data_IF_009719049651
#
_entry.id   IF_009719049651
#
_cell.length_a   1.000
_cell.length_b   1.000
_cell.length_c   1.000
_cell.angle_alpha   90.00
_cell.angle_beta   90.00
_cell.angle_gamma   90.00
#
_symmetry.space_group_name_H-M   'P 1'
#
loop_
_entity.id
_entity.type
_entity.pdbx_description
1 polymer ?
#
# COMPACT_ATOMS: atom_id res chain seq x y z
N UNK A 1 10.71 -25.40 15.88
CA UNK A 1 11.89 -25.88 15.03
C UNK A 1 11.84 -23.71 14.86
N UNK A 2 13.53 -23.38 14.68
CA UNK A 2 13.00 -21.46 14.60
C UNK A 2 12.29 -21.67 12.97
N UNK A 3 11.92 -20.21 13.09
CA UNK A 3 12.12 -19.36 11.24
C UNK A 3 13.17 -19.98 10.70
N UNK A 4 14.75 -19.98 11.01
CA UNK A 4 15.50 -19.74 10.50
C UNK A 4 15.98 -21.25 9.91
N UNK A 5 15.85 -21.80 10.59
CA UNK A 5 15.82 -23.50 10.49
C UNK A 5 14.55 -24.22 9.67
N UNK A 6 13.54 -23.66 9.88
CA UNK A 6 12.31 -24.20 8.66
C UNK A 6 12.94 -23.31 7.61
N UNK A 7 13.34 -21.94 7.19
CA UNK A 7 13.95 -21.58 5.96
C UNK A 7 15.17 -22.41 5.28
N UNK A 8 15.82 -22.39 6.14
CA UNK A 8 17.14 -23.49 5.39
C UNK A 8 16.87 -24.84 5.06
N UNK A 9 15.64 -25.94 5.55
CA UNK A 9 15.32 -26.97 5.57
C UNK A 9 14.52 -26.86 3.84
N UNK A 10 13.81 -25.96 3.76
CA UNK A 10 12.98 -25.36 2.85
C UNK A 10 14.02 -25.33 1.50
N UNK A 11 14.88 -24.57 1.88
CA UNK A 11 15.84 -23.89 0.82
C UNK A 11 17.13 -24.83 0.66
N UNK A 12 17.38 -26.10 1.14
CA UNK A 12 18.21 -27.30 0.83
C UNK A 12 17.58 -28.10 0.23
N UNK A 13 16.27 -28.31 0.30
CA UNK A 13 15.44 -29.31 -0.35
C UNK A 13 15.62 -28.60 -1.64
N UNK A 14 15.27 -27.58 -2.34
CA UNK A 14 14.86 -26.80 -3.56
C UNK A 14 16.63 -26.82 -4.01
N UNK A 15 17.25 -26.64 -3.10
CA UNK A 15 18.75 -26.85 -3.93
C UNK A 15 18.84 -28.18 -4.60
N UNK A 16 18.32 -29.45 -3.52
CA UNK A 16 18.56 -31.09 -3.80
C UNK A 16 17.50 -31.10 -4.73
N UNK A 17 17.16 -30.46 -5.01
CA UNK A 17 15.71 -30.46 -6.43
C UNK A 17 16.48 -30.18 -7.84
N UNK A 18 17.81 -29.62 -7.61
CA UNK A 18 18.30 -28.63 -8.74
C UNK A 18 17.64 -27.48 -9.30
N UNK A 19 17.36 -26.73 -8.26
CA UNK A 19 16.13 -25.10 -8.80
C UNK A 19 17.00 -24.37 -8.04
N UNK A 20 16.92 -23.05 -8.25
CA UNK A 20 16.89 -22.11 -7.38
C UNK A 20 15.74 -21.53 -6.66
N UNK A 21 15.37 -20.79 -5.34
CA UNK A 21 14.28 -20.32 -5.15
C UNK A 21 14.48 -19.42 -3.90
N UNK A 22 13.38 -18.72 -3.83
CA UNK A 22 13.44 -17.76 -2.33
C UNK A 22 12.08 -17.39 -1.80
N UNK A 23 12.20 -17.40 -0.94
CA UNK A 23 11.30 -17.77 0.69
C UNK A 23 10.75 -16.46 1.19
N UNK A 24 9.26 -15.90 1.07
CA UNK A 24 8.90 -15.06 1.90
C UNK A 24 8.25 -15.98 3.08
N UNK A 25 8.50 -15.08 4.61
CA UNK A 25 7.95 -15.98 5.41
C UNK A 25 7.19 -14.16 5.82
N UNK A 26 5.77 -14.43 5.74
CA UNK A 26 5.12 -13.11 6.72
C UNK A 26 4.48 -13.07 8.06
N UNK A 27 4.66 -12.81 9.10
CA UNK A 27 3.95 -13.08 10.13
C UNK A 27 3.29 -11.87 10.68
N UNK A 28 1.96 -12.23 11.03
CA UNK A 28 1.31 -10.54 11.22
C UNK A 28 0.46 -11.11 13.15
N UNK A 29 0.31 -10.00 13.17
CA UNK A 29 -0.48 -10.18 14.94
C UNK A 29 -1.42 -8.62 14.53
N UNK A 30 -2.93 -8.40 14.81
CA UNK A 30 -3.29 -7.77 14.87
C UNK A 30 -4.83 -7.77 15.96
N UNK A 31 -4.93 -6.67 16.52
CA UNK A 31 -6.21 -6.24 17.24
C UNK A 31 -7.10 -5.37 16.50
N UNK A 32 -8.29 -5.72 16.43
CA UNK A 32 -10.08 -4.53 15.70
C UNK A 32 -10.63 -4.72 16.49
N UNK A 33 -11.08 -3.30 17.21
CA UNK A 33 -11.68 -3.05 17.86
C UNK A 33 -12.64 -2.37 17.49
N UNK A 34 -14.23 -2.86 17.46
CA UNK A 34 -15.40 -1.29 16.87
C UNK A 34 -16.26 -1.11 17.87
N UNK A 35 -16.61 0.05 18.35
CA UNK A 35 -17.73 -0.01 19.45
C UNK A 35 -19.09 0.40 18.41
N UNK A 36 -20.00 0.35 19.32
CA UNK A 36 -21.59 0.32 18.87
C UNK A 36 -22.46 0.94 20.04
N UNK A 37 -23.41 1.70 19.81
CA UNK A 37 -24.16 1.70 20.83
C UNK A 37 -23.61 2.22 22.49
N UNK A 38 -22.46 2.85 22.19
CA UNK A 38 -21.85 2.57 23.69
C UNK A 38 -21.16 1.49 24.40
N UNK A 39 -21.03 0.38 23.69
CA UNK A 39 -20.46 -0.52 23.85
C UNK A 39 -19.60 -1.02 23.07
N UNK A 40 -18.64 -2.18 23.40
CA UNK A 40 -17.67 -2.76 22.39
C UNK A 40 -18.60 -3.94 21.31
N UNK A 41 -18.61 -3.80 20.36
CA UNK A 41 -19.34 -4.95 19.59
C UNK A 41 -18.24 -5.56 18.67
N UNK A 42 -16.77 -5.05 18.98
CA UNK A 42 -15.96 -6.09 18.28
C UNK A 42 -14.92 -6.41 19.02
N UNK A 43 -14.52 -7.07 19.44
CA UNK A 43 -12.84 -7.37 19.82
C UNK A 43 -12.11 -8.48 19.08
N UNK A 44 -11.18 -8.29 18.05
CA UNK A 44 -10.90 -9.44 17.26
C UNK A 44 -9.25 -9.45 17.38
N UNK A 45 -8.36 -10.55 18.27
CA UNK A 45 -7.37 -10.65 18.00
C UNK A 45 -7.10 -11.68 16.70
N UNK A 46 -5.82 -11.34 15.99
CA UNK A 46 -5.88 -12.64 14.87
C UNK A 46 -4.02 -12.76 14.55
N UNK A 47 -3.72 -13.73 14.35
CA UNK A 47 -2.17 -14.06 14.56
C UNK A 47 -2.13 -14.91 12.81
N UNK A 48 -0.89 -14.53 12.32
CA UNK A 48 -0.99 -15.29 11.19
C UNK A 48 0.39 -15.27 10.63
N UNK A 49 0.15 -16.77 10.05
CA UNK A 49 1.51 -16.91 9.76
C UNK A 49 1.65 -17.49 7.81
N UNK A 50 2.57 -16.99 7.01
CA UNK A 50 2.47 -17.12 5.80
C UNK A 50 3.77 -17.71 5.31
N UNK A 51 4.31 -18.96 4.71
CA UNK A 51 5.68 -19.08 3.94
C UNK A 51 5.24 -19.43 2.23
N UNK A 52 5.36 -18.32 1.34
CA UNK A 52 5.26 -18.22 0.06
C UNK A 52 6.66 -18.64 -0.68
N UNK A 53 6.93 -19.89 -1.23
CA UNK A 53 7.79 -20.25 -2.16
C UNK A 53 8.03 -19.59 -3.52
N UNK A 54 8.80 -19.11 -3.93
CA UNK A 54 8.96 -19.16 -5.53
C UNK A 54 10.04 -19.91 -5.66
N UNK A 55 10.01 -21.08 -6.89
CA UNK A 55 11.11 -21.80 -7.40
C UNK A 55 11.71 -21.80 -9.13
N UNK A 56 12.90 -21.57 -9.52
CA UNK A 56 12.79 -20.85 -10.95
C UNK A 56 13.57 -22.76 -11.08
N UNK A 57 13.12 -23.86 -12.07
CA UNK A 57 13.76 -24.26 -13.08
C UNK A 57 13.63 -24.41 -14.34
N UNK A 58 14.86 -24.78 -15.05
CA UNK A 58 14.79 -24.76 -16.30
C UNK A 58 14.08 -23.54 -16.83
N UNK A 59 14.43 -22.23 -16.60
CA UNK A 59 13.63 -21.11 -17.02
C UNK A 59 12.29 -21.22 -16.82
N UNK A 60 11.79 -21.91 -15.59
CA UNK A 60 10.22 -21.91 -15.41
C UNK A 60 10.16 -21.96 -13.76
N UNK A 61 9.23 -20.77 -14.12
CA UNK A 61 8.61 -20.07 -12.51
C UNK A 61 7.59 -21.49 -11.70
N UNK A 62 7.21 -21.80 -10.48
CA UNK A 62 6.33 -21.93 -9.55
C UNK A 62 6.39 -21.26 -8.95
N UNK A 63 5.37 -21.28 -7.78
CA UNK A 63 4.75 -20.40 -6.60
C UNK A 63 4.23 -21.57 -6.09
N UNK A 64 4.03 -21.40 -4.94
CA UNK A 64 3.69 -22.84 -3.79
C UNK A 64 3.18 -21.80 -2.18
N UNK A 65 2.52 -22.28 -1.29
CA UNK A 65 2.35 -21.28 -0.43
C UNK A 65 2.16 -22.14 0.91
N UNK A 66 2.02 -21.82 2.27
CA UNK A 66 1.70 -22.74 3.29
C UNK A 66 1.54 -21.52 4.33
N UNK A 67 0.29 -22.25 4.87
CA UNK A 67 0.15 -21.31 6.78
C UNK A 67 0.52 -22.50 7.53
N UNK A 68 0.79 -24.00 7.28
CA UNK A 68 1.27 -24.64 8.03
C UNK A 68 2.91 -24.80 8.18
N UNK A 69 3.25 -24.96 9.61
CA UNK A 69 4.83 -24.62 9.65
C UNK A 69 5.54 -26.34 10.06
N UNK A 70 4.69 -27.06 10.37
CA UNK A 70 5.28 -28.44 10.55
C UNK A 70 5.73 -28.96 9.22
N UNK A 71 6.85 -29.48 9.54
CA UNK A 71 7.44 -30.74 8.38
C UNK A 71 7.13 -31.65 7.31
N UNK A 72 5.90 -31.80 7.23
CA UNK A 72 5.08 -32.56 6.16
C UNK A 72 4.92 -31.50 5.25
N UNK A 73 4.29 -30.35 6.20
CA UNK A 73 3.48 -28.98 5.21
C UNK A 73 4.32 -28.41 4.51
N UNK A 74 5.83 -28.29 4.89
CA UNK A 74 6.86 -27.61 4.35
C UNK A 74 7.20 -28.63 3.07
N UNK A 75 7.60 -29.74 3.29
CA UNK A 75 7.72 -30.69 2.18
C UNK A 75 7.00 -30.77 1.27
N UNK A 76 5.53 -30.38 1.26
CA UNK A 76 4.54 -30.42 0.47
C UNK A 76 4.78 -28.97 -0.16
N UNK A 77 5.20 -28.01 0.12
CA UNK A 77 5.44 -26.91 -0.45
C UNK A 77 5.86 -26.46 -1.38
N UNK A 78 7.27 -27.36 -0.98
CA UNK A 78 8.62 -27.32 -2.08
C UNK A 78 8.34 -28.46 -3.02
N UNK A 79 7.31 -29.25 -3.04
CA UNK A 79 7.34 -30.60 -3.73
C UNK A 79 6.01 -29.91 -4.88
N UNK A 80 5.41 -28.65 -4.38
CA UNK A 80 4.06 -28.33 -5.05
C UNK A 80 4.73 -27.28 -5.70
N UNK A 81 5.46 -26.15 -5.45
CA UNK A 81 6.40 -25.55 -5.88
C UNK A 81 7.13 -25.86 -7.46
N UNK A 82 7.68 -27.15 -6.94
CA UNK A 82 8.39 -27.65 -8.53
C UNK A 82 7.44 -28.15 -9.20
N UNK A 83 6.56 -28.65 -8.85
CA UNK A 83 5.05 -29.11 -9.85
C UNK A 83 4.89 -28.08 -10.61
N UNK A 84 4.42 -26.64 -9.56
CA UNK A 84 3.84 -25.82 -10.33
C UNK A 84 4.99 -25.08 -11.50
N UNK A 85 6.01 -25.05 -11.32
CA UNK A 85 7.31 -25.03 -12.35
C UNK A 85 7.23 -25.46 -13.74
N UNK A 86 6.58 -27.46 -13.29
CA UNK A 86 7.09 -27.92 -14.34
C UNK A 86 5.97 -27.79 -15.49
N UNK A 87 4.52 -27.16 -15.04
CA UNK A 87 3.63 -27.05 -15.83
C UNK A 87 3.90 -25.38 -16.84
N UNK A 88 4.74 -24.56 -16.32
CA UNK A 88 4.58 -23.49 -16.17
C UNK A 88 5.36 -22.79 -17.58
N UNK A 89 5.01 -21.88 -18.60
CA UNK A 89 6.11 -21.16 -19.47
C UNK A 89 7.07 -21.00 -19.19
N UNK A 90 8.41 -21.09 -20.31
CA UNK A 90 9.53 -20.46 -19.97
C UNK A 90 9.40 -19.26 -19.86
N UNK A 91 10.02 -18.62 -18.81
CA UNK A 91 10.76 -16.99 -18.29
C UNK A 91 11.97 -17.03 -18.48
N UNK A 92 12.47 -16.57 -19.10
CA UNK A 92 13.85 -16.19 -19.41
C UNK A 92 14.71 -15.33 -19.05
N UNK A 93 14.13 -13.99 -18.33
CA UNK A 93 14.43 -13.03 -17.81
C UNK A 93 13.96 -12.92 -16.74
N UNK A 94 13.08 -14.02 -15.53
CA UNK A 94 13.19 -13.95 -14.48
C UNK A 94 13.98 -15.25 -13.48
N UNK A 95 14.79 -14.55 -12.93
CA UNK A 95 15.83 -15.42 -11.91
C UNK A 95 15.93 -14.90 -10.40
N UNK A 96 16.03 -15.86 -9.42
CA UNK A 96 16.79 -15.48 -8.59
C UNK A 96 18.01 -14.88 -8.28
N UNK A 97 18.15 -13.59 -7.69
CA UNK A 97 19.12 -12.49 -7.85
C UNK A 97 20.40 -13.56 -6.94
N UNK A 98 21.56 -13.26 -7.86
CA UNK A 98 22.81 -14.01 -6.97
C UNK A 98 23.24 -12.78 -5.92
N UNK A 99 22.44 -12.65 -4.60
CA UNK A 99 22.65 -11.99 -3.71
C UNK A 99 22.62 -12.39 -2.18
N UNK A 100 23.76 -12.57 -1.61
CA UNK A 100 24.35 -12.60 -0.21
C UNK A 100 24.24 -11.99 0.72
N UNK A 101 23.32 -11.19 0.83
CA UNK A 101 22.77 -10.00 1.77
C UNK A 101 22.11 -10.33 2.89
N UNK A 102 22.73 -9.28 4.00
CA UNK A 102 21.87 -9.55 4.94
C UNK A 102 21.20 -8.21 5.40
N UNK A 103 20.05 -7.67 5.23
CA UNK A 103 18.81 -7.06 5.45
C UNK A 103 18.19 -6.61 6.49
N UNK A 104 18.54 -5.58 7.21
CA UNK A 104 17.39 -5.64 8.13
C UNK A 104 16.99 -4.32 8.31
N UNK A 105 15.63 -3.74 8.57
CA UNK A 105 15.12 -2.51 9.03
C UNK A 105 15.12 -2.49 10.35
N UNK A 106 15.08 -0.53 10.70
CA UNK A 106 15.47 -0.72 12.38
C UNK A 106 13.99 -0.24 13.23
N UNK A 107 13.62 -1.58 13.53
CA UNK A 107 12.58 -1.58 14.82
C UNK A 107 12.50 -0.75 15.40
N UNK A 108 12.63 -0.33 16.31
CA UNK A 108 12.84 1.27 16.58
C UNK A 108 12.03 2.25 16.34
N UNK A 109 12.35 2.46 14.70
CA UNK A 109 11.28 3.68 14.52
C UNK A 109 10.21 2.94 13.92
N UNK A 110 10.29 1.96 13.00
CA UNK A 110 9.33 1.40 12.19
C UNK A 110 8.35 0.50 12.79
N UNK A 111 8.53 0.08 14.34
CA UNK A 111 7.84 -0.88 14.89
C UNK A 111 8.15 -0.95 16.22
N UNK A 112 7.85 0.60 16.75
CA UNK A 112 8.05 0.94 17.80
C UNK A 112 7.60 0.37 19.26
N UNK A 113 7.90 0.19 20.42
CA UNK A 113 6.99 -0.64 21.37
C UNK A 113 5.60 0.49 22.06
N UNK A 114 4.76 0.28 21.84
CA UNK A 114 3.85 0.71 22.09
C UNK A 114 3.29 0.49 23.80
N UNK A 115 3.56 1.44 24.78
CA UNK A 115 2.87 0.94 26.07
C UNK A 115 1.85 1.07 26.23
N UNK A 116 0.48 2.03 25.56
CA UNK A 116 -1.07 1.69 25.88
C UNK A 116 -1.43 0.21 25.95
N UNK A 117 -2.18 0.32 26.34
CA UNK A 117 -3.10 -1.22 26.94
C UNK A 117 -4.21 -1.62 26.11
N UNK A 118 -4.52 -2.68 26.10
CA UNK A 118 -5.82 -2.93 25.20
C UNK A 118 -7.24 -2.43 25.64
N UNK A 119 -7.06 -2.59 27.39
CA UNK A 119 -8.51 -1.55 27.41
C UNK A 119 -7.83 0.04 26.87
N UNK A 120 -6.90 1.05 26.89
CA UNK A 120 -7.02 2.45 26.87
C UNK A 120 -7.55 2.33 25.14
N UNK A 121 -7.05 1.07 24.41
CA UNK A 121 -7.35 0.98 23.01
C UNK A 121 -8.29 1.01 22.78
N UNK A 122 -9.77 0.13 23.72
CA UNK A 122 -11.08 0.12 23.81
C UNK A 122 -12.01 1.40 24.51
N UNK A 123 -11.44 2.31 25.05
CA UNK A 123 -11.34 3.42 26.02
C UNK A 123 -11.34 4.50 24.85
N UNK A 124 -10.26 4.18 23.74
CA UNK A 124 -10.30 5.01 22.81
C UNK A 124 -11.68 4.98 21.62
N UNK A 125 -11.78 3.28 21.32
CA UNK A 125 -12.83 3.19 20.20
C UNK A 125 -14.38 3.48 20.83
N UNK A 126 -14.37 3.76 21.88
CA UNK A 126 -15.87 3.69 22.88
C UNK A 126 -16.03 5.38 23.01
N UNK A 127 -14.57 5.94 23.21
CA UNK A 127 -14.91 7.65 23.14
C UNK A 127 -15.15 7.83 21.91
N UNK A 128 -14.43 7.70 20.79
CA UNK A 128 -14.78 7.92 19.24
C UNK A 128 -16.03 7.81 18.61
N UNK A 129 -16.64 6.71 19.09
CA UNK A 129 -18.38 6.15 18.51
C UNK A 129 -19.09 7.15 19.79
N UNK A 130 -18.81 7.54 21.34
CA UNK A 130 -19.90 8.13 21.52
C UNK A 130 -19.85 9.58 21.63
N UNK A 131 -18.27 10.37 21.08
CA UNK A 131 -18.33 11.76 20.86
C UNK A 131 -19.11 11.77 19.34
N UNK A 132 -18.79 10.97 18.70
CA UNK A 132 -19.29 11.18 17.38
C UNK A 132 -20.85 11.42 16.96
N UNK A 133 -21.07 10.42 17.96
CA UNK A 133 -22.99 10.32 18.33
C UNK A 133 -23.70 11.43 18.77
N UNK A 134 -22.46 11.95 19.83
CA UNK A 134 -23.37 13.35 20.55
C UNK A 134 -23.24 14.23 19.17
N UNK A 135 -22.70 14.46 18.54
CA UNK A 135 -22.84 15.49 17.69
C UNK A 135 -24.29 15.55 17.47
N UNK A 136 -24.67 17.36 16.55
CA UNK A 136 -25.80 17.28 15.94
C UNK A 136 -26.32 16.55 14.79
N UNK A 137 -27.55 15.98 14.96
CA UNK A 137 -28.17 15.39 13.34
C UNK A 137 -27.65 14.16 13.32
N UNK A 138 -26.54 13.82 14.12
CA UNK A 138 -25.63 12.37 14.08
C UNK A 138 -26.90 11.57 14.30
N UNK A 139 -27.39 10.29 13.39
CA UNK A 139 -28.31 9.25 13.80
C UNK A 139 -27.40 8.26 14.07
N UNK A 140 -26.29 7.82 13.64
CA UNK A 140 -25.80 6.68 14.34
C UNK A 140 -24.43 6.69 13.63
N UNK A 141 -23.14 5.68 14.02
CA UNK A 141 -21.99 5.69 13.43
C UNK A 141 -21.80 4.39 13.21
N UNK A 142 -22.13 4.19 11.80
CA UNK A 142 -22.12 3.05 11.21
C UNK A 142 -21.02 2.53 10.99
N UNK A 143 -19.58 3.18 11.12
CA UNK A 143 -18.60 2.73 11.23
C UNK A 143 -17.50 3.19 11.64
N UNK A 144 -16.77 2.53 12.73
CA UNK A 144 -15.51 2.99 13.49
C UNK A 144 -15.25 1.91 13.79
N UNK A 145 -13.72 2.68 14.47
CA UNK A 145 -13.07 1.24 14.93
C UNK A 145 -11.41 1.72 15.27
N UNK A 146 -11.04 0.82 15.91
CA UNK A 146 -9.67 1.21 16.62
C UNK A 146 -8.67 -0.05 15.94
N UNK A 147 -7.57 0.06 15.30
CA UNK A 147 -6.78 -1.40 14.45
C UNK A 147 -5.27 -0.97 15.30
N UNK A 148 -4.88 -2.47 15.61
CA UNK A 148 -3.63 -1.92 16.03
C UNK A 148 -2.44 -3.37 14.97
N UNK A 149 -1.91 -3.27 14.40
CA UNK A 149 -1.03 -4.20 13.45
C UNK A 149 0.42 -4.16 13.34
N UNK A 150 1.08 -5.43 14.05
CA UNK A 150 2.53 -5.59 14.04
C UNK A 150 2.66 -6.84 12.41
N UNK A 151 3.56 -5.99 11.99
CA UNK A 151 4.07 -7.40 10.35
C UNK A 151 5.29 -7.60 10.84
N UNK A 152 5.93 -8.40 10.79
CA UNK A 152 7.03 -8.95 10.01
C UNK A 152 7.39 -9.88 8.87
N UNK A 153 7.69 -9.02 8.06
CA UNK A 153 8.77 -9.95 6.39
C UNK A 153 10.12 -10.54 6.83
N UNK A 154 10.38 -11.63 6.71
CA UNK A 154 11.23 -12.41 6.26
C UNK A 154 11.82 -12.37 4.81
N UNK A 155 12.70 -12.40 3.98
CA UNK A 155 12.75 -12.86 2.81
C UNK A 155 13.84 -13.79 2.68
N UNK A 156 14.65 -15.26 2.28
CA UNK A 156 15.46 -15.97 2.01
C UNK A 156 15.86 -16.33 0.81
N UNK A 157 17.02 -16.52 0.27
CA UNK A 157 17.36 -17.21 -1.07
C UNK A 157 18.27 -18.42 -0.74
N UNK A 158 18.24 -19.02 -1.82
CA UNK A 158 19.14 -20.49 -2.24
C UNK A 158 20.52 -19.85 -2.57
N UNK A 159 20.69 -18.52 -3.00
CA UNK A 159 22.09 -17.42 -3.56
C UNK A 159 22.36 -17.15 -1.87
N UNK A 160 21.57 -17.47 -0.84
CA UNK A 160 22.35 -16.55 0.62
C UNK A 160 21.89 -15.26 1.15
N UNK A 161 20.57 -14.41 0.16
CA UNK A 161 19.97 -13.35 0.91
C UNK A 161 19.23 -14.28 2.02
N UNK A 162 19.59 -12.88 3.03
CA UNK A 162 18.40 -13.08 4.50
C UNK A 162 18.28 -11.10 4.78
N UNK A 163 16.99 -11.40 4.50
CA UNK A 163 16.19 -9.91 4.94
C UNK A 163 15.47 -10.15 5.83
N UNK A 164 15.27 -9.20 6.29
CA UNK A 164 13.72 -8.75 7.80
C UNK A 164 13.43 -7.66 7.89
N UNK A 165 12.29 -7.35 7.18
CA UNK A 165 11.18 -5.98 7.94
C UNK A 165 10.39 -5.94 8.90
N UNK A 166 10.35 -5.16 9.61
CA UNK A 166 9.56 -5.26 10.55
C UNK A 166 8.76 -3.79 10.66
N UNK A 167 7.36 -3.66 10.96
CA UNK A 167 6.69 -2.30 11.18
C UNK A 167 5.25 -2.71 11.83
N UNK A 168 5.13 -1.49 12.54
CA UNK A 168 3.94 -1.60 13.08
C UNK A 168 2.47 -0.38 12.37
N UNK A 169 1.17 -0.76 12.50
CA UNK A 169 0.60 0.40 11.70
C UNK A 169 -0.41 0.32 13.03
N UNK A 170 -0.97 1.60 13.66
CA UNK A 170 -2.10 1.96 14.30
C UNK A 170 -3.42 2.41 13.09
N UNK A 171 -4.38 2.29 13.42
CA UNK A 171 -5.44 3.00 12.65
C UNK A 171 -6.57 3.35 13.37
N UNK A 172 -7.06 4.42 13.55
CA UNK A 172 -8.66 4.62 13.63
C UNK A 172 -9.51 5.66 12.82
N UNK A 173 -10.38 5.35 12.71
CA UNK A 173 -11.24 5.80 11.83
C UNK A 173 -13.02 5.26 12.80
N UNK A 174 -13.75 6.99 11.78
CA UNK A 174 -14.96 7.00 12.12
C UNK A 174 -15.78 7.92 11.29
N UNK A 175 -17.30 6.79 10.63
CA UNK A 175 -18.18 7.43 9.84
C UNK A 175 -19.47 7.99 10.47
N UNK A 176 -19.70 9.31 10.11
CA UNK A 176 -21.10 9.30 10.44
C UNK A 176 -22.26 9.13 9.68
N UNK A 177 -23.43 9.08 9.67
CA UNK A 177 -24.66 9.17 9.45
C UNK A 177 -24.97 9.94 9.47
N UNK A 178 -25.75 11.35 9.15
CA UNK A 178 -26.33 12.23 9.07
C UNK A 178 -27.61 12.04 8.85
N UNK A 179 -29.11 13.06 9.33
CA UNK A 179 -30.32 12.75 8.44
C UNK A 179 -30.56 14.68 9.23
N UNK A 180 -31.33 14.60 7.79
CA UNK A 180 -31.89 15.87 8.38
C UNK A 180 -33.30 16.32 7.49
N UNK A 181 -34.32 16.22 7.66
CA UNK A 181 -35.36 15.82 6.96
C UNK A 181 -35.87 15.02 5.83
N UNK A 182 -35.39 15.31 4.71
CA UNK A 182 -35.63 13.91 3.41
C UNK A 182 -33.77 13.96 2.80
N UNK A 183 -33.24 14.40 3.68
CA UNK A 183 -31.84 14.26 3.14
C UNK A 183 -30.87 13.65 4.29
N UNK A 184 -29.99 12.72 3.76
CA UNK A 184 -28.59 12.27 4.63
C UNK A 184 -27.69 12.47 3.96
N UNK A 185 -26.27 12.13 4.77
CA UNK A 185 -25.11 12.05 4.24
C UNK A 185 -24.59 11.23 5.12
N UNK A 186 -23.70 10.06 4.96
CA UNK A 186 -22.71 9.62 5.47
C UNK A 186 -21.09 9.45 4.66
N UNK A 187 -20.56 9.99 5.95
CA UNK A 187 -18.99 10.27 5.23
C UNK A 187 -18.09 10.43 6.40
N UNK A 188 -16.88 10.19 6.32
CA UNK A 188 -15.96 9.86 7.57
C UNK A 188 -14.21 9.89 7.69
N UNK A 189 -13.59 9.53 8.18
CA UNK A 189 -12.18 9.90 8.49
C UNK A 189 -11.27 8.57 8.80
N UNK A 190 -10.47 8.24 8.72
CA UNK A 190 -9.45 7.29 8.92
C UNK A 190 -7.77 8.48 9.46
N UNK A 191 -7.44 7.96 10.55
CA UNK A 191 -5.81 8.31 11.09
C UNK A 191 -4.80 6.80 11.01
N UNK A 192 -3.80 7.33 10.30
CA UNK A 192 -2.91 5.88 10.87
C UNK A 192 -1.71 6.44 11.93
N UNK A 193 -1.29 5.83 12.20
CA UNK A 193 0.00 6.48 13.35
C UNK A 193 0.73 5.02 13.41
N UNK A 194 2.44 5.42 13.83
CA UNK A 194 2.84 4.00 14.87
C UNK A 194 2.60 4.09 15.89
N UNK A 195 2.21 4.72 16.86
CA UNK A 195 2.04 4.73 18.12
C UNK A 195 1.13 5.03 18.49
N UNK A 196 0.50 4.59 19.81
CA UNK A 196 -0.92 5.09 20.32
C UNK A 196 -1.54 6.65 20.67
N UNK A 197 -0.34 7.07 20.86
CA UNK A 197 0.04 8.78 21.48
C UNK A 197 -0.19 9.69 20.27
N UNK A 198 -0.20 9.48 19.12
CA UNK A 198 -0.26 9.87 17.71
C UNK A 198 -0.83 10.28 17.15
N UNK A 199 -1.85 9.24 17.47
CA UNK A 199 -4.00 9.16 17.83
C UNK A 199 -4.64 10.43 18.41
N UNK A 200 -5.08 11.33 17.01
CA UNK A 200 -5.66 12.58 17.60
C UNK A 200 -7.50 12.31 17.48
N UNK A 201 -8.17 12.16 18.48
CA UNK A 201 -9.39 11.43 18.53
C UNK A 201 -10.50 13.14 18.37
N UNK A 202 -9.77 13.82 18.83
CA UNK A 202 -10.32 15.36 18.56
C UNK A 202 -10.47 15.65 17.36
N UNK A 203 -9.65 15.52 16.06
CA UNK A 203 -9.52 16.20 15.19
C UNK A 203 -10.28 14.68 13.94
N UNK A 204 -10.20 13.19 14.32
CA UNK A 204 -10.90 12.78 13.69
C UNK A 204 -12.31 12.88 13.63
N UNK A 205 -12.99 12.42 15.10
CA UNK A 205 -14.43 12.88 15.61
C UNK A 205 -15.01 14.65 14.70
N UNK A 206 -14.13 15.35 14.68
CA UNK A 206 -14.59 16.64 14.67
C UNK A 206 -14.75 17.13 13.04
N UNK A 207 -13.73 16.20 12.31
CA UNK A 207 -13.76 16.45 10.94
C UNK A 207 -14.58 15.34 10.22
N UNK A 208 -14.71 13.75 10.48
CA UNK A 208 -15.43 13.27 10.44
C UNK A 208 -17.07 13.33 10.03
N UNK A 209 -17.61 14.20 11.26
CA UNK A 209 -18.59 15.62 11.60
C UNK A 209 -18.85 16.24 10.14
N UNK A 210 -17.70 17.38 10.03
CA UNK A 210 -17.62 18.51 9.66
C UNK A 210 -17.82 18.00 8.28
N UNK A 211 -17.13 16.52 7.62
CA UNK A 211 -17.21 16.23 6.57
C UNK A 211 -18.62 15.71 5.97
N UNK A 212 -19.34 15.31 6.50
CA UNK A 212 -20.35 14.85 6.81
C UNK A 212 -21.62 15.43 6.53
N UNK A 213 -21.74 16.84 7.02
CA UNK A 213 -22.15 18.09 7.44
C UNK A 213 -22.52 18.51 5.91
N UNK A 214 -20.99 19.11 5.81
CA UNK A 214 -20.73 19.95 4.10
C UNK A 214 -21.69 18.83 3.23
N UNK A 215 -21.07 17.65 3.00
CA UNK A 215 -21.94 16.56 2.28
C UNK A 215 -23.83 16.89 2.64
N UNK A 216 -24.03 16.93 3.50
CA UNK A 216 -25.68 17.19 3.54
C UNK A 216 -26.14 18.31 3.09
N UNK A 217 -24.80 19.80 3.47
CA UNK A 217 -25.71 20.88 3.22
C UNK A 217 -24.98 21.43 1.78
N UNK A 218 -24.39 20.17 0.66
CA UNK A 218 -23.85 20.08 -0.66
C UNK A 218 -25.29 20.41 -1.66
N UNK A 219 -24.77 20.78 -2.74
CA UNK A 219 -25.43 20.89 -3.79
C UNK A 219 -24.61 20.69 -4.98
N UNK A 220 -25.35 19.81 -6.30
CA UNK A 220 -24.77 19.38 -7.31
C UNK A 220 -24.29 21.40 -7.74
N UNK A 221 -22.84 21.46 -8.29
CA UNK A 221 -22.23 22.64 -9.28
C UNK A 221 -22.79 21.80 -11.03
N UNK A 222 -23.07 23.77 -11.35
CA UNK A 222 -23.21 23.70 -12.13
C UNK A 222 -22.36 22.64 -13.38
N UNK A 223 -22.65 22.29 -14.41
CA UNK A 223 -21.96 22.12 -15.86
C UNK A 223 -20.98 22.83 -16.19
N UNK A 224 -19.62 22.81 -16.13
CA UNK A 224 -18.98 23.24 -16.72
C UNK A 224 -17.07 23.30 -16.29
N UNK A 225 -15.69 24.18 -16.79
CA UNK A 225 -14.52 23.81 -16.75
C UNK A 225 -14.35 24.59 -15.49
N UNK A 226 -13.39 24.30 -14.72
CA UNK A 226 -12.74 24.52 -13.39
C UNK A 226 -11.10 24.04 -13.19
N UNK A 227 -10.94 25.42 -12.60
CA UNK A 227 -8.94 24.93 -12.41
C UNK A 227 -9.83 24.39 -10.95
N UNK A 228 -9.28 23.22 -10.74
CA UNK A 228 -9.05 21.97 -9.70
C UNK A 228 -7.71 22.44 -8.70
N UNK A 229 -7.85 22.58 -7.44
CA UNK A 229 -7.02 22.01 -6.92
C UNK A 229 -7.70 20.73 -5.34
N UNK A 230 -6.70 19.36 -5.88
CA UNK A 230 -6.80 18.32 -5.21
C UNK A 230 -6.23 18.40 -3.68
N UNK A 231 -6.87 18.45 -2.52
CA UNK A 231 -6.34 17.98 -1.51
C UNK A 231 -5.57 16.77 -1.48
N UNK A 232 -4.48 16.58 -0.52
CA UNK A 232 -3.13 16.07 -0.47
C UNK A 232 -3.77 14.91 -0.01
N UNK A 233 -4.95 14.83 0.70
CA UNK A 233 -5.35 13.23 1.31
C UNK A 233 -6.01 12.51 0.52
N UNK A 234 -5.98 13.18 -1.13
CA UNK A 234 -6.80 12.28 -1.70
C UNK A 234 -5.71 11.64 -2.93
N UNK A 235 -4.49 12.71 -3.16
CA UNK A 235 -3.73 12.33 -4.21
C UNK A 235 -3.48 10.90 -3.62
N UNK A 236 -2.76 10.40 -3.31
CA UNK A 236 -2.22 9.26 -2.94
C UNK A 236 -3.28 7.82 -4.54
N UNK A 237 -4.53 8.43 -3.50
CA UNK A 237 -5.54 7.36 -4.06
C UNK A 237 -5.63 7.60 -5.35
N UNK A 238 -5.79 9.30 -6.29
CA UNK A 238 -5.61 9.76 -7.60
C UNK A 238 -4.42 8.96 -8.39
N UNK A 239 -3.01 8.73 -7.85
CA UNK A 239 -2.08 8.35 -8.57
C UNK A 239 -2.10 7.22 -8.52
N UNK A 240 -2.67 6.40 -7.35
CA UNK A 240 -2.89 4.92 -7.40
C UNK A 240 -3.27 4.23 -8.99
N UNK A 241 -4.53 4.45 -8.79
CA UNK A 241 -5.56 4.57 -10.44
C UNK A 241 -4.68 4.15 -11.54
N UNK A 242 -3.32 5.24 -11.65
CA UNK A 242 -2.59 5.70 -12.82
C UNK A 242 -1.55 4.64 -12.35
N UNK A 243 -1.07 4.16 -11.58
CA UNK A 243 0.52 3.83 -11.08
C UNK A 243 0.95 2.94 -12.23
N UNK A 244 -0.47 2.13 -12.84
CA UNK A 244 0.49 1.55 -14.24
C UNK A 244 1.46 2.09 -14.88
N UNK A 245 1.33 3.21 -15.08
CA UNK A 245 2.19 3.88 -16.01
C UNK A 245 3.46 4.02 -15.62
N UNK A 246 3.70 3.55 -14.43
CA UNK A 246 5.20 3.76 -13.93
C UNK A 246 5.72 2.32 -14.06
N UNK A 247 4.88 1.25 -14.32
CA UNK A 247 4.94 -0.25 -14.42
C UNK A 247 6.27 -1.06 -15.49
N UNK A 248 7.25 -1.26 -15.30
CA UNK A 248 8.11 -2.14 -15.99
C UNK A 248 7.46 -2.81 -16.64
N UNK A 249 6.61 -4.01 -15.24
CA UNK A 249 5.70 -5.43 -15.63
C UNK A 249 4.67 -4.89 -17.00
N UNK A 250 4.00 -3.71 -16.39
CA UNK A 250 2.71 -3.59 -17.84
C UNK A 250 2.99 -2.92 -18.84
N UNK A 251 4.91 -2.40 -19.05
CA UNK A 251 5.51 -1.85 -20.22
C UNK A 251 5.69 -3.46 -21.04
N UNK A 252 6.42 -4.74 -20.34
CA UNK A 252 7.04 -5.85 -20.33
C UNK A 252 5.39 -6.61 -21.48
N UNK A 253 4.39 -6.29 -20.67
CA UNK A 253 3.13 -6.76 -20.84
C UNK A 253 2.59 -6.61 -22.20
N UNK A 254 3.04 -5.03 -22.33
CA UNK A 254 1.87 -4.48 -23.76
C UNK A 254 1.18 -3.52 -23.19
N UNK A 255 0.78 -3.39 -22.17
CA UNK A 255 -0.52 -2.53 -21.50
C UNK A 255 -0.10 -1.55 -20.79
N UNK A 256 0.70 -1.17 -20.44
CA UNK A 256 1.38 0.23 -20.55
C UNK A 256 1.96 1.19 -21.71
N UNK A 257 0.63 2.60 -21.47
CA UNK A 257 0.80 3.53 -22.32
C UNK A 257 1.84 4.46 -22.29
N UNK A 258 2.86 4.14 -21.42
CA UNK A 258 3.68 5.20 -21.43
C UNK A 258 5.24 4.17 -21.67
N UNK A 259 5.52 3.48 -22.15
CA UNK A 259 6.26 2.41 -22.11
C UNK A 259 7.33 2.61 -23.15
N UNK A 260 7.03 3.04 -23.75
CA UNK A 260 8.18 4.21 -25.19
C UNK A 260 8.22 5.41 -25.04
N UNK A 261 7.77 6.40 -24.01
CA UNK A 261 7.78 7.54 -23.68
C UNK A 261 8.88 7.86 -22.70
N UNK A 262 9.70 7.33 -22.36
CA UNK A 262 11.18 7.30 -21.62
C UNK A 262 11.35 8.96 -22.03
N UNK A 263 11.80 9.88 -21.47
CA UNK A 263 12.28 10.90 -22.04
C UNK A 263 11.49 11.90 -22.77
N UNK A 264 10.01 11.62 -22.77
CA UNK A 264 8.92 12.31 -23.47
C UNK A 264 8.48 13.59 -22.08
N UNK A 265 8.06 14.55 -22.61
CA UNK A 265 6.31 15.34 -22.09
C UNK A 265 5.36 14.73 -21.96
N UNK A 266 5.12 14.71 -20.56
CA UNK A 266 3.59 13.56 -20.29
C UNK A 266 2.88 14.73 -19.31
N UNK A 267 3.29 15.43 -18.87
CA UNK A 267 2.38 16.82 -18.03
C UNK A 267 3.83 17.60 -18.19
N UNK A 268 3.08 18.98 -17.06
CA UNK A 268 3.47 19.96 -17.05
C UNK A 268 4.80 20.11 -16.29
N UNK A 269 5.81 20.99 -16.91
CA UNK A 269 6.98 21.03 -16.84
C UNK A 269 7.18 21.43 -15.04
N UNK A 270 6.05 21.82 -14.38
CA UNK A 270 6.26 22.37 -13.16
C UNK A 270 5.42 20.83 -11.91
N UNK A 271 5.27 19.74 -12.91
CA UNK A 271 5.24 18.54 -11.79
C UNK A 271 6.74 17.84 -12.16
N UNK A 272 6.55 17.49 -10.75
CA UNK A 272 8.25 16.26 -10.14
C UNK A 272 7.81 15.61 -9.14
N UNK A 273 7.52 14.16 -9.79
CA UNK A 273 6.96 12.96 -8.84
C UNK A 273 8.36 12.40 -8.46
N UNK A 274 8.27 11.56 -6.86
CA UNK A 274 9.23 10.85 -6.96
C UNK A 274 9.03 9.81 -6.20
N UNK A 275 9.47 8.43 -6.26
CA UNK A 275 9.40 7.42 -5.04
C UNK A 275 10.65 7.51 -3.90
N UNK A 276 10.36 7.83 -2.78
CA UNK A 276 11.21 8.09 -1.43
C UNK A 276 10.67 6.72 -0.62
N UNK A 277 11.43 5.56 -0.91
CA UNK A 277 11.14 4.68 -0.17
C UNK A 277 12.17 4.65 0.77
N UNK A 278 13.05 5.17 1.03
CA UNK A 278 13.57 5.38 2.79
C UNK A 278 13.55 6.67 3.59
N UNK A 279 11.96 7.42 2.72
CA UNK A 279 11.86 7.93 3.88
C UNK A 279 11.06 7.43 5.08
N UNK A 280 11.25 7.72 5.89
CA UNK A 280 10.79 7.07 7.68
C UNK A 280 9.24 8.06 8.24
N UNK A 281 9.09 9.31 7.57
CA UNK A 281 8.01 9.72 7.89
C UNK A 281 6.51 9.00 7.85
N UNK A 282 6.84 8.21 6.26
CA UNK A 282 5.30 7.98 5.52
C UNK A 282 5.34 6.61 5.85
N UNK A 283 4.73 5.83 5.71
CA UNK A 283 3.92 4.06 6.07
C UNK A 283 4.94 3.40 4.39
N UNK A 284 5.03 4.01 3.48
CA UNK A 284 5.40 3.35 2.38
C UNK A 284 7.22 2.90 2.77
N UNK A 285 8.15 2.87 3.88
CA UNK A 285 9.10 3.12 4.34
C UNK A 285 9.70 1.67 3.60
N UNK A 286 10.96 1.25 2.35
CA UNK A 286 11.15 0.11 1.86
C UNK A 286 12.86 0.02 1.87
N UNK A 287 13.57 -0.40 2.75
CA UNK A 287 15.06 -0.92 3.07
C UNK A 287 15.21 -1.22 1.57
N UNK A 288 14.22 -2.34 1.57
CA UNK A 288 14.58 -3.86 0.02
C UNK A 288 13.49 -3.74 -0.45
N UNK A 289 13.33 -4.35 -1.35
CA UNK A 289 11.95 -4.63 -2.21
C UNK A 289 11.81 -6.66 -2.12
N UNK A 290 10.90 -7.03 -2.49
CA UNK A 290 10.87 -8.48 -1.91
C UNK A 290 11.77 -9.12 -2.79
N UNK A 291 12.63 -8.90 -3.15
CA UNK A 291 13.70 -9.56 -4.19
C UNK A 291 15.29 -9.57 -3.12
N UNK A 292 15.26 -8.45 -2.61
CA UNK A 292 16.26 -8.13 -1.57
C UNK A 292 17.03 -7.37 -2.35
N UNK A 293 16.91 -6.98 -3.23
CA UNK A 293 17.22 -5.23 -4.02
C UNK A 293 17.10 -4.29 -3.04
N UNK A 294 18.07 -3.71 -2.42
CA UNK A 294 18.26 -2.16 -1.92
C UNK A 294 17.33 -1.53 -2.95
N UNK A 295 15.97 -0.45 -1.99
CA UNK A 295 15.90 0.23 -2.46
C UNK A 295 16.38 1.72 -2.65
N UNK A 296 15.67 2.75 -3.42
CA UNK A 296 16.09 4.02 -3.98
C UNK A 296 15.42 4.70 -4.10
N UNK A 297 15.94 6.08 -3.87
CA UNK A 297 14.91 7.25 -4.33
C UNK A 297 14.70 7.33 -5.53
N UNK A 298 13.87 7.39 -6.45
CA UNK A 298 13.44 7.39 -7.82
C UNK A 298 12.36 8.22 -8.60
N UNK A 299 13.50 9.32 -9.42
CA UNK A 299 12.79 10.19 -10.02
C UNK A 299 11.75 9.83 -11.43
N UNK A 300 10.26 10.04 -10.95
CA UNK A 300 9.66 8.90 -12.19
C UNK A 300 8.99 9.83 -13.22
N UNK A 301 8.55 11.23 -12.50
CA UNK A 301 8.37 12.73 -13.37
C UNK A 301 9.33 13.53 -13.15
N UNK A 302 9.91 13.93 -13.99
CA UNK A 302 10.93 15.34 -14.13
C UNK A 302 10.50 16.73 -14.85
N UNK A 303 10.09 17.50 -14.19
CA UNK A 303 9.84 18.58 -14.51
C UNK A 303 8.73 18.66 -16.15
N UNK A 304 7.70 17.65 -15.87
CA UNK A 304 6.62 16.68 -16.66
C UNK A 304 7.15 16.09 -17.84
N UNK A 305 8.33 15.88 -17.66
CA UNK A 305 8.90 14.83 -18.41
C UNK A 305 9.33 13.27 -17.90
N UNK A 306 8.91 12.13 -18.51
CA UNK A 306 8.65 10.41 -17.72
C UNK A 306 10.11 10.13 -17.62
N UNK A 307 10.42 10.16 -16.37
CA UNK A 307 12.02 10.10 -16.21
C UNK A 307 12.39 8.74 -16.01
N UNK A 308 11.75 8.05 -15.42
CA UNK A 308 11.90 5.93 -15.05
C UNK A 308 10.42 5.45 -14.94
N UNK A 309 10.52 4.12 -15.75
CA UNK A 309 9.88 3.35 -14.85
C UNK A 309 10.82 2.56 -13.76
N UNK A 310 9.68 1.68 -12.67
CA UNK A 310 9.62 1.01 -12.34
C UNK A 310 10.29 -0.62 -12.60
N UNK A 311 11.39 -1.08 -11.96
CA UNK A 311 11.56 -2.37 -12.40
C UNK A 311 11.73 -3.21 -11.07
N UNK A 312 11.24 -4.81 -11.22
CA UNK A 312 12.25 -5.88 -10.36
C UNK A 312 13.36 -6.31 -11.67
N UNK A 313 13.65 -7.27 -11.24
CA UNK A 313 14.83 -7.68 -11.42
C UNK A 313 14.49 -8.77 -13.13
N UNK A 314 13.10 -9.12 -13.26
CA UNK A 314 12.91 -9.41 -14.47
C UNK A 314 12.31 -8.84 -15.44
N UNK A 315 11.99 -7.51 -14.91
CA UNK A 315 11.55 -6.05 -16.10
C UNK A 315 12.76 -5.86 -16.64
N UNK A 316 13.81 -5.51 -15.24
CA UNK A 316 14.81 -4.92 -15.70
C UNK A 316 15.95 -5.97 -16.71
N UNK A 317 15.91 -6.93 -16.82
CA UNK A 317 16.47 -8.13 -17.53
C UNK A 317 16.27 -7.99 -19.21
N UNK A 318 14.69 -7.64 -19.05
CA UNK A 318 13.75 -7.89 -20.31
C UNK A 318 14.07 -6.24 -21.37
N UNK A 319 14.06 -5.36 -20.34
CA UNK A 319 14.72 -4.16 -20.64
C UNK A 319 16.23 -3.48 -21.15
N UNK A 320 16.82 -4.56 -20.39
CA UNK A 320 18.57 -4.60 -20.98
C UNK A 320 18.55 -3.01 -19.70
N UNK A 321 17.93 -3.09 -18.22
CA UNK A 321 18.52 -1.95 -17.74
C UNK A 321 18.74 -2.81 -16.28
N UNK A 322 18.92 -1.44 -15.22
CA UNK A 322 19.12 -1.90 -14.05
C UNK A 322 17.37 -2.29 -13.33
N UNK A 323 17.36 -3.28 -12.29
CA UNK A 323 16.24 -3.47 -10.98
C UNK A 323 16.19 -2.20 -10.14
N UNK A 324 15.38 -0.97 -9.66
CA UNK A 324 15.10 -0.47 -9.38
C UNK A 324 14.88 -0.48 -8.15
N UNK A 325 14.61 -1.15 -7.48
CA UNK A 325 14.31 -1.91 -5.88
C UNK A 325 13.12 -1.83 -5.76
N UNK A 326 11.91 -2.53 -6.83
CA UNK A 326 10.41 -2.08 -7.10
C UNK A 326 10.08 -3.43 -6.85
N UNK A 327 10.42 -4.39 -6.78
CA UNK A 327 10.10 -6.07 -6.53
C UNK A 327 9.32 -6.27 -5.74
N UNK A 328 7.78 -6.26 -6.11
CA UNK A 328 6.81 -6.84 -5.19
C UNK A 328 6.18 -7.90 -5.42
N UNK A 329 6.29 -8.59 -4.19
CA UNK A 329 5.96 -10.35 -4.53
C UNK A 329 5.06 -10.35 -2.94
N UNK A 330 3.58 -11.29 -2.71
CA UNK A 330 3.21 -11.22 -1.35
C UNK A 330 3.37 -13.21 -0.94
N UNK A 331 3.81 -13.60 -0.36
CA UNK A 331 3.78 -14.99 -0.05
C UNK A 331 2.65 -15.99 -0.84
N UNK A 332 1.82 -15.31 -1.90
CA UNK A 332 0.51 -16.23 -2.58
C UNK A 332 0.55 -15.34 -3.55
N UNK A 333 1.53 -14.60 -4.26
CA UNK A 333 1.54 -13.91 -5.27
C UNK A 333 2.99 -14.44 -6.04
N UNK A 334 2.59 -13.75 -7.59
CA UNK A 334 3.39 -13.99 -8.53
C UNK A 334 4.67 -12.59 -8.09
N UNK A 335 5.74 -12.60 -9.27
CA UNK A 335 6.55 -11.31 -8.76
C UNK A 335 6.07 -10.29 -9.79
N UNK A 336 6.06 -9.18 -8.99
CA UNK A 336 4.99 -7.93 -9.73
C UNK A 336 6.52 -7.14 -9.62
N UNK A 337 6.19 -5.81 -9.88
CA UNK A 337 6.54 -4.18 -9.10
C UNK A 337 5.71 -3.26 -8.64
N UNK A 338 5.91 -2.53 -7.80
CA UNK A 338 5.27 -1.51 -6.90
C UNK A 338 5.93 -0.58 -6.44
N UNK A 339 4.78 0.62 -6.45
CA UNK A 339 5.81 2.14 -5.91
C UNK A 339 5.72 1.83 -4.16
N UNK A 340 6.55 2.47 -3.57
CA UNK A 340 6.89 2.39 -2.41
C UNK A 340 6.09 3.30 -1.60
N UNK A 341 6.41 5.07 -1.69
CA UNK A 341 6.00 6.12 -1.30
C UNK A 341 6.12 7.16 -2.45
N UNK A 342 5.59 7.31 -2.89
CA UNK A 342 5.10 8.94 -4.05
C UNK A 342 5.25 10.19 -3.25
N UNK A 343 6.10 11.31 -3.88
CA UNK A 343 6.20 12.72 -3.40
C UNK A 343 5.71 13.69 -4.65
N UNK A 344 5.18 14.12 -4.46
CA UNK A 344 5.13 15.74 -5.81
C UNK A 344 6.28 16.43 -5.08
N UNK A 345 6.74 16.67 -5.63
CA UNK A 345 7.62 17.99 -5.47
C UNK A 345 6.91 19.27 -5.14
N UNK A 346 6.87 20.66 -4.06
CA UNK A 346 6.45 21.49 -3.66
C UNK A 346 6.57 22.53 -4.57
N UNK A 347 5.51 23.16 -5.48
CA UNK A 347 5.59 24.12 -6.83
C UNK A 347 6.12 25.41 -5.91
N UNK A 348 5.72 26.40 -6.71
CA UNK A 348 6.60 27.61 -6.55
C UNK A 348 5.71 28.86 -6.18
N UNK A 349 4.22 28.60 -6.84
CA UNK A 349 2.99 29.41 -6.55
C UNK A 349 2.88 29.34 -4.91
N UNK A 350 2.40 30.94 -4.72
CA UNK A 350 2.02 30.92 -3.35
C UNK A 350 0.35 30.82 -3.08
N UNK A 351 0.10 30.89 -2.14
CA UNK A 351 -1.56 30.28 -1.49
C UNK A 351 -2.05 31.07 -2.49
N UNK A 352 -2.22 32.95 -2.22
CA UNK A 352 -3.24 33.87 -2.77
C UNK A 352 -3.04 33.40 -4.27
N UNK A 353 -2.20 32.93 -4.98
CA UNK A 353 -1.87 32.73 -6.27
C UNK A 353 -2.93 31.45 -6.60
N UNK A 354 -2.67 30.69 -5.95
CA UNK A 354 -3.48 29.32 -5.83
C UNK A 354 -4.99 29.35 -5.47
N UNK A 355 -5.12 30.37 -4.70
CA UNK A 355 -6.67 30.23 -4.16
C UNK A 355 -6.75 31.49 -5.42
N UNK A 356 -6.61 32.07 -6.26
CA UNK A 356 -6.99 33.01 -6.93
C UNK A 356 -8.29 32.98 -8.17
N UNK A 357 -9.77 33.80 -7.83
CA UNK A 357 -10.69 33.35 -9.44
C UNK A 357 -11.59 32.20 -8.53
N UNK A 358 -11.90 31.65 -9.50
CA UNK A 358 -13.54 30.75 -9.22
C UNK A 358 -12.44 29.24 -9.31
N UNK A 359 -12.20 28.61 -8.15
CA UNK A 359 -11.85 27.05 -8.78
C UNK A 359 -12.70 26.14 -7.65
N UNK A 360 -12.65 24.50 -8.09
CA UNK A 360 -12.98 23.81 -7.24
C UNK A 360 -11.71 23.01 -6.14
N UNK A 361 -11.74 22.94 -4.59
CA UNK A 361 -11.48 22.15 -3.98
C UNK A 361 -11.97 20.67 -4.24
N UNK A 362 -11.05 19.78 -4.51
CA UNK A 362 -11.63 18.15 -4.56
C UNK A 362 -10.95 17.03 -3.13
N UNK A 363 -12.09 17.68 -2.17
CA UNK A 363 -11.80 16.45 -1.42
C UNK A 363 -12.13 15.23 -0.39
N UNK A 364 -12.20 14.60 -1.92
CA UNK A 364 -13.15 12.77 -2.02
C UNK A 364 -13.65 12.80 -3.31
N UNK A 365 -12.77 11.83 -3.46
CA UNK A 365 -13.23 10.89 -4.91
C UNK A 365 -13.45 9.83 -4.95
N UNK A 366 -14.74 9.37 -5.65
CA UNK A 366 -15.38 8.10 -5.61
C UNK A 366 -15.56 7.46 -7.09
N UNK A 367 -15.68 6.18 -6.75
CA UNK A 367 -15.51 5.65 -8.26
C UNK A 367 -14.07 4.96 -8.94
N UNK A 368 -13.25 5.26 -7.81
CA UNK A 368 -11.86 5.04 -8.80
C UNK A 368 -11.65 3.38 -9.54
N UNK A 369 -12.16 2.76 -8.85
CA UNK A 369 -12.28 1.42 -8.90
C UNK A 369 -12.60 0.89 -10.43
N UNK A 370 -13.47 1.77 -10.84
CA UNK A 370 -14.25 1.63 -11.92
C UNK A 370 -14.13 2.88 -13.18
N UNK A 371 -13.82 4.06 -12.45
CA UNK A 371 -14.06 5.11 -13.08
C UNK A 371 -12.94 5.51 -14.14
N UNK A 372 -11.81 5.02 -13.77
CA UNK A 372 -10.70 5.27 -14.90
C UNK A 372 -10.45 3.96 -15.48
N UNK A 373 -9.86 3.86 -17.01
CA UNK A 373 -8.81 3.52 -18.38
C UNK A 373 -7.58 3.65 -18.07
N UNK A 374 -6.64 3.25 -17.17
CA UNK A 374 -5.31 3.38 -17.20
C UNK A 374 -4.52 3.42 -18.12
N UNK A 375 -5.49 2.40 -19.71
CA UNK A 375 -4.61 2.05 -20.98
C UNK A 375 -4.73 3.49 -21.53
N UNK A 376 -6.03 4.09 -21.67
CA UNK A 376 -6.75 4.82 -22.73
C UNK A 376 -6.10 6.46 -21.70
N UNK A 377 -6.01 6.49 -20.15
CA UNK A 377 -5.73 7.80 -19.72
C UNK A 377 -7.35 8.46 -19.22
N UNK A 378 -8.58 7.73 -20.08
CA UNK A 378 -9.70 8.03 -19.53
C UNK A 378 -10.16 8.33 -18.13
N UNK A 379 -10.80 8.81 -17.73
CA UNK A 379 -11.41 8.98 -16.38
C UNK A 379 -12.74 9.50 -16.41
N UNK A 380 -13.45 9.28 -15.37
CA UNK A 380 -14.61 9.37 -14.75
C UNK A 380 -15.12 9.43 -13.48
N UNK A 381 -14.62 10.12 -12.14
CA UNK A 381 -14.65 9.98 -10.96
C UNK A 381 -16.19 11.06 -10.11
N UNK A 382 -16.36 10.11 -9.41
CA UNK A 382 -17.16 11.42 -8.59
C UNK A 382 -16.44 11.91 -7.72
N UNK A 383 -17.06 13.57 -7.21
CA UNK A 383 -16.01 14.17 -6.80
C UNK A 383 -16.92 14.82 -5.69
N UNK A 384 -16.19 15.34 -4.36
CA UNK A 384 -17.12 16.02 -3.21
C UNK A 384 -15.90 17.18 -3.05
N UNK A 385 -16.81 18.03 -2.30
CA UNK A 385 -15.37 19.41 -2.35
C UNK A 385 -16.03 20.86 -2.19
N UNK A 386 -15.72 22.08 -2.34
CA UNK A 386 -16.24 22.96 -2.47
C UNK A 386 -16.13 24.15 -3.46
N UNK A 387 -17.21 24.88 -3.87
CA UNK A 387 -16.76 25.75 -5.25
C UNK A 387 -16.88 26.99 -4.65
N UNK A 388 -15.51 27.51 -4.88
CA UNK A 388 -14.35 28.71 -3.82
C UNK A 388 -14.80 29.81 -4.98
#
# INVERSE_FOLDING_TARGET
>A
MSIVSQAEQILDRVRAAGAEGDLIIDQGEALSLKAKDGALEEHKVTSSQVFGLRVIKDNRVGTAYSEAADGESLVALVDQALLNASYAAVEAHEKILANALKLETQDAQLSPIDQATVAEKIELALTIEARLAAKPMVKNVPYNGVQDSVGERRVYSTTGLEARSKARMMHCYAYALIESGDKNAMEGIGQAARRFVELDPDRLVDQAYQNTFDILQGAAIPSGKYDVIFDEEILPSLFNVFSMMFSGKSAKDGVNPMRDKLGEEIADSKLTVRDLPLDTDGFGYALFDDEGTPAQALCLIKEGALSSLIHNSMTASYFNSASTGHGTRGPRSTLGVGLHQLEIDAGTADDAALHAGAYLVVTDLTGLHSGANPISGEFSFGASGYLC
#
